data_IF_437258557683
#
_entry.id   IF_437258557683
#
_cell.length_a   1.000
_cell.length_b   1.000
_cell.length_c   1.000
_cell.angle_alpha   90.00
_cell.angle_beta   90.00
_cell.angle_gamma   90.00
#
_symmetry.space_group_name_H-M   'P 1'
#
loop_
_entity.id
_entity.type
_entity.pdbx_description
1 polymer ?
#
# COMPACT_ATOMS: atom_id res chain seq x y z
N UNK A 1 -14.72 26.80 20.42
CA UNK A 1 -13.62 26.31 20.05
C UNK A 1 -14.18 24.83 19.61
N UNK A 2 -14.06 24.74 17.99
CA UNK A 2 -14.80 23.35 17.62
C UNK A 2 -13.36 23.14 17.80
N UNK A 3 -13.52 21.33 18.47
CA UNK A 3 -11.97 20.63 19.07
C UNK A 3 -11.71 19.95 17.88
N UNK A 4 -10.38 19.95 17.06
CA UNK A 4 -10.15 19.28 16.00
C UNK A 4 -10.15 17.85 16.40
N UNK A 5 -11.90 17.38 15.22
CA UNK A 5 -12.47 16.17 15.25
C UNK A 5 -11.12 14.72 14.48
N UNK A 6 -10.22 14.88 15.48
CA UNK A 6 -8.94 14.07 15.12
C UNK A 6 -9.64 12.17 15.50
N UNK A 7 -10.29 11.73 14.80
CA UNK A 7 -10.70 9.67 15.15
C UNK A 7 -9.72 8.89 15.06
N UNK A 8 -8.85 8.95 16.25
CA UNK A 8 -7.19 8.78 16.16
C UNK A 8 -7.85 6.88 15.71
N UNK A 9 -8.60 6.62 16.26
CA UNK A 9 -9.17 4.69 16.16
C UNK A 9 -9.79 4.84 14.65
N UNK A 10 -10.25 5.48 14.20
CA UNK A 10 -10.72 5.48 12.96
C UNK A 10 -9.42 5.64 11.91
N UNK A 11 -8.58 6.48 12.56
CA UNK A 11 -7.35 6.79 11.15
C UNK A 11 -6.55 5.33 11.38
N UNK A 12 -6.01 4.90 12.76
CA UNK A 12 -5.52 3.50 12.79
C UNK A 12 -5.99 2.41 12.03
N UNK A 13 -7.51 2.24 12.23
CA UNK A 13 -7.92 1.03 11.21
C UNK A 13 -7.98 1.26 9.49
N UNK A 14 -7.55 3.12 9.28
CA UNK A 14 -7.37 3.34 8.22
C UNK A 14 -6.12 2.77 7.23
N UNK A 15 -4.79 3.09 8.61
CA UNK A 15 -3.72 2.42 7.86
C UNK A 15 -3.62 0.84 8.02
N UNK A 16 -4.80 0.04 8.74
CA UNK A 16 -4.72 -1.40 8.71
C UNK A 16 -5.10 -1.82 7.17
N UNK A 17 -6.20 -1.24 7.04
CA UNK A 17 -7.04 -1.29 5.84
C UNK A 17 -6.07 -1.11 4.57
N UNK A 18 -5.26 -0.08 4.68
CA UNK A 18 -4.31 0.59 3.72
C UNK A 18 -3.42 -1.01 3.37
N UNK A 19 -2.77 -1.46 4.59
CA UNK A 19 -2.18 -2.35 4.87
C UNK A 19 -2.69 -4.14 4.03
N UNK A 20 -4.39 -3.53 4.30
CA UNK A 20 -4.81 -4.91 3.30
C UNK A 20 -4.96 -4.78 2.10
N UNK A 21 -4.89 -3.64 1.59
CA UNK A 21 -4.75 -3.65 0.11
C UNK A 21 -3.81 -4.08 -0.64
N UNK A 22 -2.72 -3.47 -0.27
CA UNK A 22 -1.33 -4.02 -0.11
C UNK A 22 -1.43 -5.72 -1.36
N UNK A 23 -1.70 -5.87 0.29
CA UNK A 23 -2.08 -7.75 -0.05
C UNK A 23 -3.00 -7.75 -1.51
N UNK A 24 -3.76 -7.39 -1.21
CA UNK A 24 -4.86 -6.88 -2.32
C UNK A 24 -4.33 -6.98 -4.09
N UNK A 25 -3.56 -6.01 -3.83
CA UNK A 25 -2.63 -5.66 -5.03
C UNK A 25 -1.88 -7.32 -5.75
N UNK A 26 -0.70 -7.23 -4.26
CA UNK A 26 0.09 -8.25 -4.62
C UNK A 26 -0.61 -9.82 -5.52
N UNK A 27 -2.00 -9.89 -4.66
CA UNK A 27 -2.39 -11.23 -5.28
C UNK A 27 -2.72 -10.92 -7.04
N UNK A 28 -3.38 -10.08 -6.72
CA UNK A 28 -4.23 -9.37 -7.82
C UNK A 28 -2.89 -9.33 -9.00
N UNK A 29 -1.89 -9.18 -8.54
CA UNK A 29 -0.64 -9.12 -9.49
C UNK A 29 0.30 -10.37 -9.80
N UNK A 30 -0.39 -10.80 -9.01
CA UNK A 30 -0.21 -12.84 -9.27
C UNK A 30 -0.83 -13.02 -10.21
N UNK A 31 -2.00 -13.53 -10.07
CA UNK A 31 -3.16 -14.33 -10.86
C UNK A 31 -2.94 -13.16 -11.99
N UNK A 32 -2.73 -12.16 -12.30
CA UNK A 32 -2.36 -11.62 -13.71
C UNK A 32 -0.99 -12.09 -14.54
N UNK A 33 0.26 -12.37 -13.56
CA UNK A 33 1.20 -13.65 -14.50
C UNK A 33 0.96 -14.19 -14.59
N UNK A 34 -0.09 -15.40 -13.79
CA UNK A 34 -0.60 -16.70 -14.02
C UNK A 34 -1.05 -16.72 -15.06
N UNK A 35 -2.26 -15.82 -15.21
CA UNK A 35 -2.48 -16.23 -16.75
C UNK A 35 -1.83 -15.81 -17.91
N UNK A 36 -1.09 -14.65 -17.74
CA UNK A 36 -0.10 -14.49 -18.98
C UNK A 36 0.67 -15.50 -19.66
N UNK A 37 0.89 -16.06 -18.43
CA UNK A 37 2.31 -17.61 -18.52
C UNK A 37 1.29 -18.76 -19.18
N UNK A 38 -0.19 -18.82 -18.85
CA UNK A 38 -0.70 -19.94 -19.91
C UNK A 38 -0.90 -19.38 -21.15
N UNK A 39 -1.11 -18.19 -21.16
CA UNK A 39 -0.77 -17.48 -22.84
C UNK A 39 0.70 -17.39 -23.40
N UNK A 40 1.60 -17.72 -22.77
CA UNK A 40 2.87 -17.41 -23.45
C UNK A 40 3.37 -17.41 -24.62
N UNK A 41 2.46 -18.95 -25.05
CA UNK A 41 2.62 -19.37 -26.70
C UNK A 41 1.87 -18.57 -27.39
N UNK A 42 1.14 -17.74 -26.86
CA UNK A 42 0.63 -16.42 -28.34
C UNK A 42 0.89 -15.29 -28.20
N UNK A 43 2.52 -15.18 -27.53
CA UNK A 43 3.45 -13.96 -27.63
C UNK A 43 4.22 -14.22 -28.28
N UNK A 44 3.64 -14.46 -29.80
CA UNK A 44 4.52 -13.73 -30.95
C UNK A 44 4.14 -12.32 -31.75
N UNK A 45 5.56 -12.40 -32.88
CA UNK A 45 5.11 -10.68 -33.11
C UNK A 45 6.24 -9.86 -32.87
N UNK A 46 6.54 -9.08 -33.96
CA UNK A 46 7.71 -7.96 -33.49
C UNK A 46 7.20 -6.58 -32.55
N UNK A 47 6.02 -6.56 -31.66
CA UNK A 47 5.87 -5.86 -30.87
C UNK A 47 6.95 -5.14 -29.89
N UNK A 48 7.89 -5.77 -29.70
CA UNK A 48 9.13 -5.54 -28.97
C UNK A 48 9.09 -5.82 -27.54
N UNK A 49 7.92 -7.04 -26.98
CA UNK A 49 8.42 -6.93 -25.75
C UNK A 49 7.64 -8.54 -25.90
N UNK A 50 9.06 -9.90 -25.32
CA UNK A 50 8.80 -11.11 -24.95
C UNK A 50 8.10 -11.48 -24.05
N UNK A 51 7.70 -12.27 -23.95
CA UNK A 51 6.96 -12.89 -22.76
C UNK A 51 7.82 -12.86 -21.39
N UNK A 52 9.05 -13.29 -21.54
CA UNK A 52 9.89 -13.29 -20.82
C UNK A 52 10.39 -11.63 -20.17
N UNK A 53 10.76 -11.04 -21.14
CA UNK A 53 10.89 -9.37 -20.95
C UNK A 53 10.20 -8.73 -20.40
N UNK A 54 8.42 -9.40 -20.47
CA UNK A 54 7.29 -9.01 -19.83
C UNK A 54 7.41 -9.37 -18.20
N UNK A 55 7.20 -10.84 -18.27
CA UNK A 55 7.31 -11.07 -17.12
C UNK A 55 8.42 -10.41 -15.76
N UNK A 56 9.47 -10.35 -16.33
CA UNK A 56 10.63 -9.92 -15.89
C UNK A 56 10.42 -8.34 -15.19
N UNK A 57 9.86 -7.40 -16.04
CA UNK A 57 9.41 -6.00 -15.83
C UNK A 57 8.59 -5.90 -14.71
N UNK A 58 7.12 -6.86 -15.13
CA UNK A 58 5.83 -7.15 -14.18
C UNK A 58 6.27 -7.10 -13.03
N UNK A 59 7.46 -8.46 -12.67
CA UNK A 59 7.51 -8.47 -11.03
C UNK A 59 8.22 -7.32 -10.27
N UNK A 60 8.81 -6.86 -11.16
CA UNK A 60 9.57 -5.91 -10.80
C UNK A 60 8.50 -4.55 -10.09
N UNK A 61 7.88 -4.08 -11.38
CA UNK A 61 7.22 -3.06 -10.78
C UNK A 61 5.92 -3.28 -10.03
N UNK A 62 5.94 -4.73 -9.65
CA UNK A 62 4.45 -5.41 -8.95
C UNK A 62 5.20 -5.03 -7.91
N UNK A 63 6.48 -5.75 -7.46
CA UNK A 63 7.23 -5.86 -6.25
C UNK A 63 7.52 -3.71 -5.60
N UNK A 64 8.01 -3.19 -6.25
CA UNK A 64 7.57 -1.26 -6.32
C UNK A 64 6.51 -1.21 -6.17
N UNK A 65 5.20 -1.25 -6.83
CA UNK A 65 3.78 -0.90 -6.51
C UNK A 65 3.77 -1.25 -5.00
N UNK A 66 3.44 -2.26 -4.38
CA UNK A 66 3.33 -3.05 -3.54
C UNK A 66 4.42 -2.14 -2.52
N UNK A 67 5.40 -2.06 -2.43
CA UNK A 67 6.30 -1.38 -1.53
C UNK A 67 6.13 -0.38 -1.28
N UNK A 68 6.08 0.86 -2.24
CA UNK A 68 5.44 2.04 -2.29
C UNK A 68 4.13 2.30 -1.38
N UNK A 69 3.30 1.30 -1.67
CA UNK A 69 1.82 1.10 -1.00
C UNK A 69 2.37 1.03 0.64
N UNK A 70 2.92 0.12 1.01
CA UNK A 70 3.39 -0.23 2.36
C UNK A 70 4.33 0.97 3.05
N UNK A 71 4.41 1.42 2.08
CA UNK A 71 5.28 3.06 2.75
C UNK A 71 4.55 3.23 2.81
N UNK A 72 3.60 4.01 2.23
CA UNK A 72 2.53 5.16 2.39
C UNK A 72 1.61 5.23 3.53
N UNK A 73 1.30 3.50 3.57
CA UNK A 73 0.70 2.90 5.03
C UNK A 73 1.51 3.40 6.27
N UNK A 74 2.62 2.77 6.03
CA UNK A 74 3.51 3.16 7.28
C UNK A 74 3.54 4.46 7.72
N UNK A 75 3.77 5.28 6.69
CA UNK A 75 3.59 6.83 6.87
C UNK A 75 2.36 7.22 7.76
N UNK A 76 1.30 7.38 7.48
CA UNK A 76 0.14 6.77 7.59
C UNK A 76 -0.17 6.83 9.14
N UNK A 77 -0.01 5.15 9.96
CA UNK A 77 -0.01 5.04 11.25
C UNK A 77 1.06 5.99 11.51
N UNK A 78 2.47 5.97 11.43
CA UNK A 78 3.45 6.56 11.75
C UNK A 78 2.93 8.44 12.53
N UNK A 79 2.38 8.40 11.41
CA UNK A 79 1.62 10.12 11.36
C UNK A 79 1.13 10.03 12.73
N UNK A 80 -0.21 9.47 12.48
CA UNK A 80 -1.39 9.00 13.63
C UNK A 80 -1.02 8.75 14.91
N UNK A 81 0.16 8.11 15.06
CA UNK A 81 0.23 7.75 16.48
C UNK A 81 1.25 8.74 17.05
N UNK A 82 1.91 9.72 16.29
CA UNK A 82 2.97 10.36 16.78
C UNK A 82 1.75 11.64 17.07
N UNK A 83 0.28 11.82 16.33
CA UNK A 83 -0.49 13.43 16.30
C UNK A 83 -0.79 12.66 17.87
N UNK A 84 -1.55 11.37 17.98
CA UNK A 84 -2.24 11.08 18.93
C UNK A 84 -1.42 11.73 20.12
N UNK A 85 0.05 10.58 20.22
CA UNK A 85 1.08 10.92 21.78
C UNK A 85 1.42 12.54 21.96
N UNK A 86 1.35 13.78 20.80
CA UNK A 86 1.26 14.96 21.22
C UNK A 86 0.02 15.31 21.62
N UNK A 87 -1.54 14.81 21.28
CA UNK A 87 -2.63 15.76 22.25
C UNK A 87 -2.90 15.40 23.29
N UNK A 88 -1.86 13.37 23.54
CA UNK A 88 -2.38 13.62 25.02
C UNK A 88 -1.40 14.36 26.11
N UNK A 89 0.03 14.35 25.39
CA UNK A 89 0.86 15.38 26.31
C UNK A 89 0.47 16.61 26.16
N UNK A 90 -0.27 17.36 25.15
CA UNK A 90 -0.55 18.50 25.72
C UNK A 90 -2.29 18.45 26.68
N UNK A 91 -2.97 17.67 26.52
CA UNK A 91 -3.98 17.20 27.45
C UNK A 91 -3.14 17.29 29.01
N UNK A 92 -2.14 16.63 29.32
CA UNK A 92 -1.42 15.95 30.47
C UNK A 92 -1.19 17.29 31.09
N UNK A 93 -0.60 18.51 30.37
CA UNK A 93 0.06 20.17 30.83
C UNK A 93 -1.34 21.22 31.07
N UNK A 94 -2.69 20.45 30.95
CA UNK A 94 -3.67 21.56 31.65
C UNK A 94 -4.53 20.22 33.20
N UNK A 95 -3.99 19.01 33.29
CA UNK A 95 -4.86 18.92 34.13
C UNK A 95 -4.16 17.88 35.20
N UNK A 96 -3.51 18.93 35.94
CA UNK A 96 -2.66 19.01 36.99
C UNK A 96 -3.69 20.50 37.72
#
# INVERSE_FOLDING_TARGET
MSQIMYNYPAMMAHAGDMSGYAGTLHSLGADIATEQSALSNAWQGDTGLTYQGWQAQWNQSMQELVSAYQSMASTHESNTLAMNARDMAEAAKWGA
#
